data_IF_030478115208
#
_entry.id   IF_030478115208
#
_cell.length_a   1.000
_cell.length_b   1.000
_cell.length_c   1.000
_cell.angle_alpha   90.00
_cell.angle_beta   90.00
_cell.angle_gamma   90.00
#
_symmetry.space_group_name_H-M   'P 1'
#
loop_
_entity.id
_entity.type
_entity.pdbx_description
1 polymer ?
#
# COMPACT_ATOMS: atom_id res chain seq x y z
N UNK A 1 10.59 -39.71 6.97
CA UNK A 1 11.82 -39.40 5.61
C UNK A 1 10.76 -38.17 4.82
N UNK A 2 11.31 -37.04 4.82
CA UNK A 2 10.97 -35.47 4.10
C UNK A 2 10.80 -35.68 2.23
N UNK A 3 9.62 -35.22 2.15
CA UNK A 3 9.28 -35.32 0.18
C UNK A 3 10.41 -34.59 0.02
N UNK A 4 10.46 -35.07 -1.32
CA UNK A 4 12.05 -34.49 -1.68
C UNK A 4 11.70 -33.01 -2.41
N UNK A 5 10.54 -32.72 -2.83
CA UNK A 5 9.99 -31.60 -3.18
C UNK A 5 8.85 -30.99 -2.56
N UNK A 6 8.59 -29.52 -2.43
CA UNK A 6 7.82 -28.87 -1.04
C UNK A 6 7.32 -28.06 -1.71
N UNK A 7 5.89 -27.51 -1.61
CA UNK A 7 4.98 -26.40 -1.86
C UNK A 7 5.29 -25.39 -0.67
N UNK A 8 5.38 -24.32 -1.44
CA UNK A 8 5.94 -23.30 -0.48
C UNK A 8 4.70 -21.90 -0.54
N UNK A 9 3.88 -21.46 -0.03
CA UNK A 9 3.49 -20.17 -0.27
C UNK A 9 4.59 -19.20 0.66
N UNK A 10 4.59 -17.98 -0.03
CA UNK A 10 5.08 -16.66 0.26
C UNK A 10 4.29 -15.61 0.38
N UNK A 11 3.53 -15.62 1.57
CA UNK A 11 2.82 -13.81 1.10
C UNK A 11 3.53 -12.33 2.14
N UNK A 12 2.96 -11.52 1.02
CA UNK A 12 3.85 -10.26 1.18
C UNK A 12 2.65 -9.04 1.46
N UNK A 13 2.84 -8.05 2.33
CA UNK A 13 2.00 -7.25 2.64
C UNK A 13 2.49 -5.92 1.73
N UNK A 14 2.32 -5.83 0.55
CA UNK A 14 2.91 -4.75 -0.25
C UNK A 14 1.78 -4.68 -1.89
N UNK A 15 1.82 -3.24 -1.92
CA UNK A 15 0.92 -3.36 -3.14
C UNK A 15 1.17 -4.71 -4.30
N UNK A 16 0.64 -4.98 -5.38
CA UNK A 16 0.57 -5.99 -6.26
C UNK A 16 1.48 -5.73 -7.34
N UNK A 17 2.75 -6.68 -7.40
CA UNK A 17 3.55 -6.78 -7.93
C UNK A 17 3.06 -7.00 -9.52
N UNK A 18 3.98 -6.43 -10.69
CA UNK A 18 3.45 -6.41 -12.20
C UNK A 18 4.08 -7.60 -12.40
N UNK A 19 5.06 -8.08 -11.89
CA UNK A 19 5.48 -9.85 -12.07
C UNK A 19 6.47 -10.03 -10.94
N UNK A 20 6.39 -11.89 -10.79
CA UNK A 20 6.89 -12.18 -10.17
C UNK A 20 7.53 -13.03 -10.41
N UNK A 21 9.07 -13.59 -10.02
CA UNK A 21 9.66 -14.66 -10.50
C UNK A 21 10.41 -15.47 -9.55
N UNK A 22 10.22 -17.12 -9.73
CA UNK A 22 10.76 -17.73 -8.63
C UNK A 22 12.17 -18.45 -9.62
N UNK A 23 13.55 -18.63 -9.13
CA UNK A 23 14.85 -19.34 -10.13
C UNK A 23 14.37 -18.33 -11.65
N UNK A 24 14.03 -17.55 -12.18
CA UNK A 24 13.78 -16.56 -13.14
C UNK A 24 12.47 -17.50 -13.71
N UNK A 25 11.90 -18.15 -13.41
CA UNK A 25 10.71 -18.40 -14.35
C UNK A 25 9.41 -17.55 -13.57
N UNK A 26 8.63 -17.26 -14.13
CA UNK A 26 7.40 -16.18 -13.82
C UNK A 26 6.43 -16.94 -13.02
N UNK A 27 6.16 -16.28 -12.02
CA UNK A 27 4.82 -16.81 -11.45
C UNK A 27 3.92 -16.43 -11.29
N UNK A 28 2.78 -16.70 -11.58
CA UNK A 28 1.23 -15.85 -11.04
C UNK A 28 1.28 -15.91 -9.41
N UNK A 29 0.61 -14.85 -9.11
CA UNK A 29 0.34 -14.54 -7.69
C UNK A 29 -1.05 -13.93 -7.56
N UNK A 30 -1.50 -14.31 -6.51
CA UNK A 30 -3.00 -14.73 -5.81
C UNK A 30 -2.88 -13.25 -5.02
N UNK A 31 -4.33 -12.96 -4.75
CA UNK A 31 -4.24 -11.80 -3.85
C UNK A 31 -5.02 -10.01 -4.71
N UNK A 32 -4.63 -9.80 -3.96
CA UNK A 32 -4.78 -7.94 -4.54
C UNK A 32 -3.86 -7.01 -3.68
N UNK A 33 -3.92 -5.81 -4.02
CA UNK A 33 -3.19 -4.79 -3.31
C UNK A 33 -3.02 -4.54 -2.16
N UNK A 34 -2.05 -4.42 -1.34
CA UNK A 34 -1.96 -4.83 0.48
C UNK A 34 -1.89 -6.22 0.86
N UNK A 35 -2.16 -7.27 -0.26
CA UNK A 35 -2.05 -8.65 0.51
C UNK A 35 -2.26 -9.26 -0.66
N UNK A 36 -0.72 -10.12 -1.02
CA UNK A 36 -0.95 -11.34 -1.95
C UNK A 36 0.36 -12.41 -1.36
N UNK A 37 0.06 -13.35 -2.44
CA UNK A 37 0.35 -14.49 -1.80
C UNK A 37 1.46 -15.49 -3.32
N UNK A 38 2.60 -15.54 -3.49
CA UNK A 38 2.90 -16.38 -4.28
C UNK A 38 2.97 -18.00 -3.89
N UNK A 39 3.00 -19.06 -5.12
CA UNK A 39 2.89 -20.12 -4.10
C UNK A 39 4.13 -20.77 -5.64
N UNK A 40 5.15 -21.95 -5.03
CA UNK A 40 6.20 -22.55 -4.93
C UNK A 40 6.17 -23.64 -4.84
N UNK A 41 6.62 -24.85 -6.23
CA UNK A 41 7.44 -25.95 -5.49
C UNK A 41 8.36 -26.17 -5.45
N UNK A 42 9.08 -26.44 -4.75
CA UNK A 42 10.79 -26.37 -4.61
C UNK A 42 11.56 -27.93 -3.60
N UNK A 43 13.10 -28.07 -4.57
CA UNK A 43 13.46 -29.14 -3.66
C UNK A 43 13.66 -28.93 -2.08
N UNK A 44 13.15 -29.67 -0.82
CA UNK A 44 13.05 -29.76 0.08
C UNK A 44 14.27 -29.12 1.00
N UNK A 45 15.46 -29.54 0.12
CA UNK A 45 17.17 -29.17 -0.01
C UNK A 45 17.82 -28.13 -0.64
N UNK A 46 17.65 -27.24 -1.55
CA UNK A 46 17.96 -26.37 -2.23
C UNK A 46 17.53 -25.16 -1.81
N UNK A 47 17.79 -24.48 -1.96
CA UNK A 47 17.82 -22.84 -1.97
C UNK A 47 16.51 -22.41 -3.44
N UNK A 48 15.71 -21.35 -3.18
CA UNK A 48 14.59 -21.33 -4.20
C UNK A 48 14.95 -19.55 -4.03
N UNK A 49 15.04 -18.93 -4.98
CA UNK A 49 14.76 -17.14 -4.85
C UNK A 49 14.11 -16.83 -5.57
N UNK A 50 13.15 -15.93 -4.87
CA UNK A 50 11.87 -15.07 -5.10
C UNK A 50 12.22 -13.92 -5.48
N UNK A 51 11.98 -13.42 -6.78
CA UNK A 51 12.44 -11.88 -6.79
C UNK A 51 11.01 -11.43 -7.63
N UNK A 52 10.30 -10.27 -7.23
CA UNK A 52 9.46 -9.22 -7.23
C UNK A 52 9.97 -8.27 -8.36
N UNK A 53 9.40 -8.24 -9.36
CA UNK A 53 9.43 -7.15 -10.30
C UNK A 53 9.09 -5.58 -10.37
N UNK A 54 9.34 -5.08 -11.00
CA UNK A 54 9.25 -3.64 -10.76
C UNK A 54 10.02 -2.40 -9.65
N UNK A 55 10.06 -1.56 -9.70
CA UNK A 55 10.62 -0.73 -8.63
C UNK A 55 10.29 -0.87 -7.27
N UNK A 56 11.00 -0.48 -6.69
CA UNK A 56 11.31 -1.28 -4.69
C UNK A 56 9.80 -1.61 -4.36
N UNK A 57 9.46 -2.79 -4.01
CA UNK A 57 8.36 -3.50 -3.31
C UNK A 57 8.08 -2.51 -1.88
N UNK A 58 6.69 -1.87 -2.22
CA UNK A 58 5.94 -0.91 -1.43
C UNK A 58 5.55 -1.65 -0.79
N UNK A 59 5.26 -1.36 0.67
CA UNK A 59 4.83 -2.08 1.54
C UNK A 59 4.25 -1.12 2.56
N UNK A 60 2.92 -1.72 2.76
CA UNK A 60 2.07 -0.51 3.65
C UNK A 60 1.20 0.13 2.19
N UNK A 61 -0.22 0.58 2.84
CA UNK A 61 -0.88 1.40 2.01
C UNK A 61 0.02 2.83 1.52
N UNK A 62 -0.38 3.60 0.72
CA UNK A 62 -0.03 4.69 0.19
C UNK A 62 -1.17 5.41 1.42
N UNK A 63 -0.61 7.09 1.48
CA UNK A 63 -0.77 7.82 1.93
C UNK A 63 -2.14 8.55 2.04
N UNK A 64 -2.47 8.50 0.64
CA UNK A 64 -3.37 8.25 -0.11
C UNK A 64 -4.22 7.23 -0.09
N UNK A 65 -4.38 6.04 -0.58
CA UNK A 65 -5.30 4.82 -0.08
C UNK A 65 -5.96 5.17 1.06
N UNK A 66 -4.69 5.33 2.52
CA UNK A 66 -5.08 5.28 3.65
C UNK A 66 -6.46 6.88 3.82
N UNK A 67 -6.06 8.17 3.32
CA UNK A 67 -6.96 8.62 3.20
C UNK A 67 -8.52 8.48 2.75
N UNK A 68 -7.99 7.85 1.27
CA UNK A 68 -9.07 7.39 0.78
C UNK A 68 -10.31 6.19 1.53
N UNK A 69 -9.65 5.27 2.02
CA UNK A 69 -10.29 4.47 3.32
C UNK A 69 -11.27 5.29 4.54
N UNK A 70 -10.12 5.96 4.91
CA UNK A 70 -10.71 7.11 5.58
C UNK A 70 -11.91 7.82 5.70
N UNK A 71 -11.76 8.34 4.24
CA UNK A 71 -13.10 9.35 4.15
C UNK A 71 -14.14 8.29 3.61
N UNK A 72 -13.64 7.29 2.66
CA UNK A 72 -14.90 6.75 2.78
C UNK A 72 -15.79 5.94 3.81
N UNK A 73 -15.07 5.79 4.71
CA UNK A 73 -15.71 5.19 6.44
C UNK A 73 -16.34 6.35 7.01
N UNK A 74 -15.85 7.82 6.97
CA UNK A 74 -16.64 8.74 7.56
C UNK A 74 -18.05 8.69 6.77
N UNK A 75 -18.55 9.10 8.08
CA UNK A 75 -20.39 9.52 7.72
C UNK A 75 -20.53 10.95 7.38
N UNK A 76 -19.85 11.43 6.34
CA UNK A 76 -20.03 13.04 6.67
C UNK A 76 -20.35 13.41 4.88
N UNK A 77 -20.78 14.19 4.40
CA UNK A 77 -21.05 14.61 3.14
C UNK A 77 -19.96 14.40 2.17
N UNK A 78 -20.56 14.23 0.59
CA UNK A 78 -20.25 13.54 -0.31
C UNK A 78 -19.39 14.92 -0.59
N UNK A 79 -19.70 16.32 -0.65
CA UNK A 79 -18.45 17.62 -0.81
C UNK A 79 -17.71 18.02 -0.14
N UNK A 80 -17.84 17.68 0.87
CA UNK A 80 -16.75 17.43 2.04
C UNK A 80 -15.48 16.39 1.74
N UNK A 81 -16.29 15.52 1.21
CA UNK A 81 -15.40 13.99 0.77
C UNK A 81 -14.74 14.83 -0.17
N UNK A 82 -15.24 15.18 -0.93
CA UNK A 82 -14.74 15.73 -2.63
C UNK A 82 -13.27 16.39 -1.97
N UNK A 83 -13.91 17.64 -1.52
CA UNK A 83 -12.61 18.74 -1.18
C UNK A 83 -11.64 18.11 -0.75
N UNK A 84 -11.95 17.41 0.32
CA UNK A 84 -10.69 16.90 1.15
C UNK A 84 -9.92 15.69 0.37
N UNK A 85 -10.38 14.69 -0.41
CA UNK A 85 -9.57 14.48 -1.52
C UNK A 85 -8.85 15.03 -2.40
N UNK A 86 -9.20 16.43 -3.29
CA UNK A 86 -8.84 17.20 -4.19
C UNK A 86 -7.56 17.83 -2.76
N UNK A 87 -7.80 18.33 -2.09
CA UNK A 87 -6.64 19.12 -1.36
C UNK A 87 -5.22 17.87 -1.02
N UNK A 88 -5.71 16.79 -0.75
CA UNK A 88 -4.78 15.50 -0.31
C UNK A 88 -4.28 14.96 -1.44
N UNK A 89 -4.73 14.40 -2.70
CA UNK A 89 -4.06 14.31 -3.77
C UNK A 89 -3.39 15.23 -4.55
N UNK A 90 -3.66 16.77 -4.46
CA UNK A 90 -2.92 17.35 -5.13
C UNK A 90 -0.96 17.51 -4.65
N UNK A 91 -0.63 18.24 -5.82
CA UNK A 91 1.04 18.08 -5.87
C UNK A 91 1.63 19.13 -4.91
N UNK A 92 0.86 20.17 -4.15
CA UNK A 92 1.15 21.39 -3.46
C UNK A 92 2.17 20.86 -2.01
N UNK A 93 3.20 21.53 -1.46
CA UNK A 93 3.82 21.34 -0.34
C UNK A 93 3.08 20.47 0.78
N UNK A 94 3.22 19.89 1.28
CA UNK A 94 2.33 19.21 2.80
C UNK A 94 1.92 20.63 3.36
N UNK A 95 2.91 21.52 3.44
CA UNK A 95 2.34 22.63 4.40
C UNK A 95 0.96 23.31 3.53
N UNK A 96 1.17 23.89 2.83
CA UNK A 96 -0.32 24.49 1.98
C UNK A 96 -1.09 23.41 1.96
N UNK A 97 -1.10 22.21 1.70
CA UNK A 97 -1.91 21.17 1.81
C UNK A 97 -2.82 20.81 3.14
N UNK A 98 -1.57 21.10 4.46
CA UNK A 98 -2.38 21.02 5.40
C UNK A 98 -3.14 22.84 5.97
N UNK A 99 -2.70 24.23 5.42
CA UNK A 99 -3.59 24.87 5.18
C UNK A 99 -5.15 25.28 4.47
N UNK A 100 -5.02 24.36 3.66
CA UNK A 100 -5.81 24.18 2.49
C UNK A 100 -7.14 23.56 3.01
N UNK A 101 -6.44 22.47 3.60
CA UNK A 101 -7.57 21.39 4.55
C UNK A 101 -8.47 22.02 5.52
N UNK A 102 -7.20 23.24 6.38
CA UNK A 102 -8.42 23.96 7.37
C UNK A 102 -9.67 24.58 6.83
N UNK A 103 -9.73 25.09 5.40
CA UNK A 103 -10.65 25.37 4.80
C UNK A 103 -11.68 24.38 4.68
N UNK A 104 -11.62 23.39 5.18
CA UNK A 104 -12.54 22.30 4.10
C UNK A 104 -14.00 21.90 6.24
N UNK A 105 -14.60 22.02 5.60
CA UNK A 105 -16.14 21.88 7.02
C UNK A 105 -16.01 20.05 6.95
N UNK A 106 -14.64 19.67 7.50
CA UNK A 106 -14.73 18.56 8.14
C UNK A 106 -15.09 18.71 9.65
N UNK A 107 -15.44 17.31 10.57
CA UNK A 107 -15.33 17.01 12.07
C UNK A 107 -13.80 16.91 12.36
N UNK A 108 -13.64 17.11 13.50
CA UNK A 108 -12.32 17.64 13.90
C UNK A 108 -11.35 16.14 14.03
N UNK A 109 -12.49 14.87 14.37
CA UNK A 109 -11.38 13.50 14.30
C UNK A 109 -11.00 13.79 12.58
N UNK A 110 -11.60 13.84 11.62
CA UNK A 110 -11.45 13.32 10.33
C UNK A 110 -10.46 14.44 9.55
N UNK A 111 -10.46 15.56 10.22
CA UNK A 111 -9.43 16.69 9.77
C UNK A 111 -7.94 16.08 10.87
N UNK A 112 -8.21 15.87 11.99
CA UNK A 112 -6.98 15.17 12.41
C UNK A 112 -5.79 14.05 12.14
N UNK A 113 -7.10 13.36 11.61
CA UNK A 113 -6.61 12.05 11.26
C UNK A 113 -5.79 12.21 9.97
N UNK A 114 -6.83 12.55 9.06
CA UNK A 114 -5.96 13.55 7.46
C UNK A 114 -4.15 13.94 7.74
N UNK A 115 -4.45 15.21 8.81
CA UNK A 115 -3.35 15.97 9.37
C UNK A 115 -2.56 15.35 9.53
N UNK A 116 -2.34 14.18 10.38
CA UNK A 116 -1.69 12.85 11.02
C UNK A 116 -1.25 12.39 9.85
N UNK A 117 -1.70 11.68 8.64
CA UNK A 117 -1.15 11.28 7.47
C UNK A 117 -0.50 12.13 6.66
N UNK A 118 -0.58 13.13 6.55
CA UNK A 118 -0.07 14.14 5.52
C UNK A 118 1.00 14.42 6.22
N UNK A 119 1.29 14.42 7.79
CA UNK A 119 2.23 14.92 8.79
C UNK A 119 3.14 13.59 8.64
N UNK A 120 2.66 12.73 8.81
CA UNK A 120 3.58 11.56 8.54
C UNK A 120 4.76 11.56 7.57
N UNK A 121 5.70 11.91 7.96
CA UNK A 121 7.10 11.60 7.19
C UNK A 121 7.59 10.54 7.26
N UNK A 122 7.61 10.12 6.03
CA UNK A 122 8.04 8.70 5.41
C UNK A 122 9.57 8.21 6.23
N UNK A 123 9.90 7.69 6.73
CA UNK A 123 11.17 7.48 7.14
C UNK A 123 11.85 6.49 6.02
N UNK A 124 12.03 7.10 5.15
CA UNK A 124 12.53 6.49 3.53
C UNK A 124 12.64 7.60 2.36
N UNK A 125 13.75 8.78 3.19
CA UNK A 125 14.58 9.19 2.01
C UNK A 125 16.35 8.86 3.00
N UNK A 126 17.01 7.96 2.64
CA UNK A 126 18.25 7.22 2.60
C UNK A 126 18.96 6.97 1.43
#
# INVERSE_FOLDING_TARGET
>A
MVPPVREWTVTFLALRPTGVTVDRAPVDVTGTDGRWSGTVSAPAGAETVVRVGGWPLRVGTTREDAVLELLEAAQIGNPEKLAAWEVVRGSRPVAERLAELSAVELPDAVRSAITELLGAVGAGEG
#
